data_IF_817148420010
#
_entry.id   IF_817148420010
#
_cell.length_a   1.000
_cell.length_b   1.000
_cell.length_c   1.000
_cell.angle_alpha   90.00
_cell.angle_beta   90.00
_cell.angle_gamma   90.00
#
_symmetry.space_group_name_H-M   'P 1'
#
loop_
_entity.id
_entity.type
_entity.pdbx_description
1 polymer ?
#
# COMPACT_ATOMS: atom_id res chain seq x y z
N UNK A 1 0.70 -23.53 -18.71
CA UNK A 1 -0.04 -23.17 -17.10
C UNK A 1 -0.96 -24.30 -18.22
N UNK A 2 -2.13 -25.08 -17.53
CA UNK A 2 -3.24 -25.78 -17.53
C UNK A 2 -4.50 -24.27 -17.44
N UNK A 3 -5.33 -24.58 -18.35
CA UNK A 3 -6.82 -23.46 -17.73
C UNK A 3 -7.27 -23.89 -16.63
N UNK A 4 -7.40 -22.54 -15.73
CA UNK A 4 -7.62 -22.52 -14.16
C UNK A 4 -9.44 -23.21 -14.63
N UNK A 5 -9.83 -24.62 -13.91
CA UNK A 5 -11.03 -25.05 -13.19
C UNK A 5 -11.77 -24.99 -12.41
N UNK A 6 -10.94 -23.70 -11.40
CA UNK A 6 -11.28 -23.60 -10.28
C UNK A 6 -11.07 -22.38 -9.48
N UNK A 7 -11.86 -21.43 -8.56
CA UNK A 7 -11.06 -20.52 -7.79
C UNK A 7 -9.73 -20.45 -7.34
N UNK A 8 -9.27 -21.46 -6.95
CA UNK A 8 -8.03 -21.95 -6.46
C UNK A 8 -7.30 -22.12 -7.25
N UNK A 9 -7.05 -22.22 -8.61
CA UNK A 9 -6.07 -21.54 -9.69
C UNK A 9 -5.81 -20.12 -10.21
N UNK A 10 -6.82 -19.45 -9.91
CA UNK A 10 -6.45 -17.88 -9.84
C UNK A 10 -5.52 -17.46 -9.72
N UNK A 11 -4.78 -16.99 -9.99
CA UNK A 11 -3.45 -16.33 -9.32
C UNK A 11 -3.78 -15.24 -8.58
N UNK A 12 -4.53 -14.09 -8.46
CA UNK A 12 -5.15 -13.19 -8.08
C UNK A 12 -5.94 -13.83 -6.74
N UNK A 13 -6.70 -14.74 -6.66
CA UNK A 13 -7.35 -15.42 -5.70
C UNK A 13 -6.04 -16.21 -4.65
N UNK A 14 -5.42 -16.30 -5.41
CA UNK A 14 -3.81 -17.51 -4.29
C UNK A 14 -3.31 -16.15 -3.38
N UNK A 15 -2.99 -14.76 -4.49
CA UNK A 15 -2.61 -13.97 -3.96
C UNK A 15 -3.13 -13.30 -2.60
N UNK A 16 -4.31 -13.09 -2.89
CA UNK A 16 -5.46 -12.18 -2.23
C UNK A 16 -5.35 -13.03 -0.77
N UNK A 17 -5.71 -14.46 -0.81
CA UNK A 17 -5.69 -15.55 0.25
C UNK A 17 -3.92 -15.77 1.14
N UNK A 18 -3.12 -15.44 0.11
CA UNK A 18 -1.98 -15.24 1.17
C UNK A 18 -1.54 -13.89 1.91
N UNK A 19 -2.29 -12.45 0.99
CA UNK A 19 -1.81 -10.92 1.51
C UNK A 19 -2.97 -11.41 2.44
N UNK A 20 -3.70 -11.84 3.26
CA UNK A 20 -4.98 -11.73 3.79
C UNK A 20 -4.19 -12.78 5.18
N UNK A 21 -3.79 -13.82 5.23
CA UNK A 21 -2.97 -14.68 5.91
C UNK A 21 -1.64 -14.25 6.70
N UNK A 22 -0.94 -13.51 5.26
CA UNK A 22 0.40 -12.85 5.68
C UNK A 22 0.17 -11.75 6.41
N UNK A 23 -0.79 -10.73 6.38
CA UNK A 23 -1.33 -9.94 6.54
C UNK A 23 -1.80 -9.34 8.41
N UNK A 24 -2.09 -10.57 9.22
CA UNK A 24 -3.21 -10.43 10.12
C UNK A 24 -1.99 -9.72 11.26
N UNK A 25 0.01 -11.00 11.23
CA UNK A 25 0.68 -9.93 12.16
C UNK A 25 1.14 -8.32 12.04
N UNK A 26 1.29 -8.34 10.73
CA UNK A 26 1.58 -7.11 10.45
C UNK A 26 0.27 -5.90 10.80
N UNK A 27 -0.41 -6.46 10.70
CA UNK A 27 -2.15 -5.66 11.34
C UNK A 27 -1.94 -5.44 13.01
N UNK A 28 -1.52 -6.66 14.18
CA UNK A 28 -1.47 -6.27 14.99
C UNK A 28 -0.06 -5.73 15.48
N UNK A 29 0.93 -5.93 14.36
CA UNK A 29 1.66 -4.62 15.05
C UNK A 29 1.61 -3.25 14.82
N UNK A 30 1.35 -2.77 13.57
CA UNK A 30 0.84 -1.60 13.30
C UNK A 30 -0.70 -0.89 14.04
N UNK A 31 -1.42 -1.45 14.52
CA UNK A 31 -2.68 -1.29 14.77
C UNK A 31 -2.64 -1.38 16.98
N UNK A 32 -2.04 -2.48 17.15
CA UNK A 32 -1.53 -3.33 18.30
C UNK A 32 -1.36 -2.11 18.99
N UNK A 33 0.11 -2.38 18.41
CA UNK A 33 1.76 -1.56 19.09
C UNK A 33 1.53 -0.08 18.56
N UNK A 34 1.46 0.25 17.74
CA UNK A 34 2.21 1.72 17.01
C UNK A 34 0.71 2.09 17.06
N UNK A 35 -0.38 2.26 16.73
CA UNK A 35 -1.35 2.83 16.83
C UNK A 35 -2.03 3.03 15.61
N UNK A 36 -1.12 2.93 14.36
CA UNK A 36 -1.07 3.14 12.78
C UNK A 36 -1.85 2.04 12.42
N UNK A 37 -2.72 2.26 11.47
CA UNK A 37 -3.35 1.17 10.40
C UNK A 37 -2.58 0.73 9.42
N UNK A 38 -2.61 0.00 9.02
CA UNK A 38 -1.61 -0.75 7.37
C UNK A 38 -1.64 0.40 6.28
N UNK A 39 -3.26 1.15 6.33
CA UNK A 39 -3.04 2.41 5.35
C UNK A 39 -2.04 3.07 5.49
N UNK A 40 -1.86 3.55 6.86
CA UNK A 40 -1.10 4.81 7.44
C UNK A 40 0.01 4.45 7.31
N UNK A 41 0.24 3.43 7.72
CA UNK A 41 1.86 2.42 7.70
C UNK A 41 2.12 2.94 6.11
N UNK A 42 1.50 2.09 5.18
CA UNK A 42 1.77 2.45 3.84
C UNK A 42 2.00 3.56 3.10
N UNK A 43 1.37 4.36 3.47
CA UNK A 43 1.46 6.30 3.17
C UNK A 43 2.88 6.76 3.84
N UNK A 44 3.27 6.53 5.66
CA UNK A 44 4.14 7.06 6.06
C UNK A 44 5.44 6.32 5.16
N UNK A 45 5.44 4.82 4.97
CA UNK A 45 6.52 4.51 4.50
C UNK A 45 6.77 4.35 3.21
N UNK A 46 5.91 5.30 2.12
CA UNK A 46 6.50 6.03 0.60
C UNK A 46 6.57 7.42 1.02
N UNK A 47 6.50 8.08 1.91
CA UNK A 47 6.76 9.25 2.58
C UNK A 47 8.23 9.10 2.95
N UNK A 48 8.90 7.88 3.51
CA UNK A 48 9.89 7.83 4.06
C UNK A 48 11.08 7.87 3.12
N UNK A 49 10.62 7.33 1.83
CA UNK A 49 11.66 6.67 0.76
C UNK A 49 11.62 7.87 0.05
N UNK A 50 11.08 9.02 -0.05
CA UNK A 50 10.65 10.40 -0.98
C UNK A 50 11.34 11.60 -0.36
N UNK A 51 11.27 12.39 -1.31
CA UNK A 51 11.02 13.87 -0.46
C UNK A 51 9.54 14.04 -0.73
N UNK A 52 9.03 15.36 0.10
CA UNK A 52 8.03 15.80 -0.07
C UNK A 52 6.93 15.69 -1.64
N UNK A 53 5.90 15.38 -1.50
CA UNK A 53 5.56 14.52 -2.61
C UNK A 53 3.74 15.48 -2.55
N UNK A 54 3.61 15.25 -3.86
CA UNK A 54 1.44 15.24 -4.02
C UNK A 54 0.69 14.47 -3.69
N UNK A 55 -0.57 14.84 -2.51
CA UNK A 55 -1.34 14.12 -2.07
C UNK A 55 -1.79 13.20 -3.39
N UNK A 56 -1.91 13.40 -4.46
CA UNK A 56 -1.97 13.00 -5.94
C UNK A 56 -1.38 11.51 -6.59
N UNK A 57 -0.18 11.92 -6.08
CA UNK A 57 1.19 11.02 -6.35
C UNK A 57 1.42 9.96 -5.00
N UNK A 58 1.15 10.27 -3.87
CA UNK A 58 0.95 9.46 -2.78
C UNK A 58 -0.05 8.44 -3.05
N UNK A 59 -1.60 8.94 -3.28
CA UNK A 59 -2.75 8.16 -3.62
C UNK A 59 -2.34 6.93 -4.44
N UNK A 60 -1.34 6.95 -5.90
CA UNK A 60 -1.24 6.45 -6.88
C UNK A 60 -0.48 5.41 -6.12
N UNK A 61 1.01 5.77 -5.55
CA UNK A 61 1.77 4.87 -5.38
C UNK A 61 1.02 4.03 -4.31
N UNK A 62 0.17 4.65 -3.32
CA UNK A 62 -0.11 3.86 -2.16
C UNK A 62 -1.80 2.44 -2.62
N UNK A 63 -1.94 3.16 -3.89
CA UNK A 63 -3.43 2.42 -4.68
C UNK A 63 -4.22 2.28 -3.92
N UNK A 64 -4.99 3.80 -3.62
CA UNK A 64 -6.37 4.13 -2.74
C UNK A 64 -6.46 5.01 -3.32
N UNK A 65 -7.93 4.71 -3.41
CA UNK A 65 -8.83 6.16 -3.54
C UNK A 65 -8.59 7.42 -3.22
N UNK A 66 -9.26 8.32 -3.78
CA UNK A 66 -8.91 9.85 -3.61
C UNK A 66 -9.31 9.86 -2.08
N UNK A 67 -10.62 9.37 -1.34
CA UNK A 67 -11.40 9.60 -0.19
C UNK A 67 -10.50 9.01 1.34
N UNK A 68 -9.91 7.87 0.47
CA UNK A 68 -9.51 6.91 1.72
C UNK A 68 -7.94 7.10 1.69
N UNK A 69 -7.58 8.07 0.85
CA UNK A 69 -6.14 8.83 0.73
C UNK A 69 -6.08 9.89 1.61
N UNK A 70 -7.67 10.49 1.48
CA UNK A 70 -7.90 11.72 2.29
C UNK A 70 -7.87 11.58 3.85
N UNK A 71 -8.87 10.64 4.15
CA UNK A 71 -8.77 10.13 5.40
C UNK A 71 -7.39 9.96 6.32
N UNK A 72 -6.64 8.69 5.54
CA UNK A 72 -5.06 8.36 6.37
C UNK A 72 -4.49 9.58 6.46
N UNK A 73 -4.27 10.09 5.31
CA UNK A 73 -3.61 12.11 5.51
C UNK A 73 -3.57 12.56 6.95
N UNK A 74 -5.41 13.07 6.36
CA UNK A 74 -5.98 13.42 8.10
C UNK A 74 -5.40 13.08 9.24
N UNK A 75 -5.63 11.83 9.31
CA UNK A 75 -5.14 10.91 10.45
C UNK A 75 -3.62 10.97 10.96
N UNK A 76 -2.77 11.26 9.83
CA UNK A 76 -1.12 11.47 10.11
C UNK A 76 -1.07 12.64 10.25
N UNK A 77 -1.40 13.16 9.55
CA UNK A 77 -1.42 14.88 10.38
C UNK A 77 -1.83 15.12 11.86
N UNK A 78 -2.91 14.52 12.19
CA UNK A 78 -3.67 14.64 13.56
C UNK A 78 -2.64 14.14 14.54
N UNK A 79 -1.84 13.18 14.19
CA UNK A 79 -1.09 12.26 14.52
C UNK A 79 0.13 12.84 15.15
N UNK A 80 0.43 14.09 13.95
CA UNK A 80 1.89 14.66 13.92
C UNK A 80 3.08 13.91 13.07
N UNK A 81 2.70 12.77 12.32
CA UNK A 81 3.35 11.62 11.90
C UNK A 81 4.30 12.46 10.32
N UNK A 82 3.01 13.36 9.69
CA UNK A 82 3.41 13.79 8.60
C UNK A 82 2.44 15.49 8.60
N UNK A 83 3.13 16.32 7.81
CA UNK A 83 2.68 18.04 7.83
C UNK A 83 2.66 18.33 6.50
N UNK A 84 1.69 19.01 5.78
CA UNK A 84 1.01 19.35 4.62
C UNK A 84 2.67 20.98 4.38
N UNK A 85 2.87 20.67 3.48
CA UNK A 85 3.82 22.66 3.31
C UNK A 85 3.34 22.34 1.87
N UNK A 86 3.34 24.13 1.59
CA UNK A 86 3.02 24.78 0.24
C UNK A 86 4.26 25.58 0.15
N UNK A 87 4.90 24.40 -1.17
CA UNK A 87 6.18 25.51 -2.20
C UNK A 87 6.01 26.95 -2.61
N UNK A 88 6.82 27.64 -1.95
CA UNK A 88 6.66 29.18 -2.21
C UNK A 88 6.30 29.64 -3.20
N UNK A 89 7.07 28.54 -4.32
CA UNK A 89 6.75 28.77 -6.34
C UNK A 89 5.66 28.93 -6.70
N UNK A 90 4.59 27.66 -5.76
CA UNK A 90 3.37 27.38 -6.07
C UNK A 90 2.51 26.57 -4.74
N UNK A 91 1.35 27.81 -4.31
CA UNK A 91 1.05 28.15 -3.64
C UNK A 91 -0.08 27.45 -3.63
N UNK A 92 -0.65 26.48 -5.17
CA UNK A 92 -1.87 25.84 -5.50
C UNK A 92 -1.54 24.05 -5.29
N UNK A 93 -0.57 24.02 -4.54
CA UNK A 93 0.06 22.47 -4.43
C UNK A 93 0.32 22.40 -3.01
N UNK A 94 -0.39 21.81 -2.28
CA UNK A 94 0.18 21.46 -0.91
C UNK A 94 0.98 20.26 -0.99
N UNK A 95 2.13 19.69 -1.02
CA UNK A 95 3.07 18.87 -0.42
C UNK A 95 2.90 17.70 0.83
N UNK A 96 3.23 16.99 1.04
CA UNK A 96 2.60 15.77 2.67
C UNK A 96 4.50 15.50 2.62
N UNK A 97 4.68 15.75 3.51
CA UNK A 97 6.44 15.08 3.76
C UNK A 97 5.95 14.65 5.42
N UNK A 98 6.90 13.60 5.21
CA UNK A 98 7.12 13.20 7.21
C UNK A 98 7.47 14.31 8.08
N UNK A 99 7.16 14.46 8.77
CA UNK A 99 7.77 15.00 10.45
C UNK A 99 9.11 14.53 11.07
N UNK A 100 10.05 14.84 11.81
CA UNK A 100 10.81 14.04 12.52
C UNK A 100 10.22 12.93 13.61
N UNK A 101 9.01 13.23 14.09
CA UNK A 101 8.18 12.28 14.73
C UNK A 101 7.82 11.28 13.47
N UNK A 102 7.59 11.00 12.98
CA UNK A 102 7.27 10.57 11.85
C UNK A 102 8.22 9.43 11.03
N UNK A 103 9.04 10.40 11.10
CA UNK A 103 10.31 9.48 10.20
C UNK A 103 11.15 8.71 11.83
N UNK A 104 11.07 9.18 13.11
CA UNK A 104 11.24 8.15 14.11
C UNK A 104 10.01 6.48 14.00
N UNK A 105 9.00 7.17 14.37
CA UNK A 105 7.76 5.96 13.81
C UNK A 105 8.46 5.07 12.72
N UNK A 106 8.55 5.84 11.56
CA UNK A 106 9.23 5.01 9.86
C UNK A 106 10.48 3.95 11.00
N UNK A 107 11.39 4.62 11.11
CA UNK A 107 12.80 4.10 11.78
C UNK A 107 12.63 2.40 12.57
N UNK A 108 11.58 2.49 13.85
CA UNK A 108 11.40 1.73 14.27
C UNK A 108 10.11 0.72 14.32
N UNK A 109 9.14 1.08 13.35
CA UNK A 109 8.08 0.00 13.10
C UNK A 109 8.89 -0.59 11.76
N UNK A 110 10.39 0.12 10.85
CA UNK A 110 9.92 -0.96 9.43
C UNK A 110 10.95 -2.06 9.73
N UNK A 111 11.70 -2.15 10.73
CA UNK A 111 12.58 -3.11 10.70
C UNK A 111 11.90 -4.39 11.06
N UNK A 112 10.41 -4.08 12.07
CA UNK A 112 9.73 -4.85 13.04
C UNK A 112 9.44 -5.82 11.53
N UNK A 113 8.35 -4.93 10.84
CA UNK A 113 7.60 -5.35 9.03
C UNK A 113 8.85 -5.67 8.55
N UNK A 114 9.89 -5.16 8.46
CA UNK A 114 10.58 -6.13 7.55
C UNK A 114 11.34 -7.69 8.35
N UNK A 115 11.00 -7.80 9.63
CA UNK A 115 11.20 -9.09 10.06
C UNK A 115 10.11 -10.01 9.54
N UNK A 116 8.99 -9.49 9.84
CA UNK A 116 7.97 -10.83 9.33
C UNK A 116 8.24 -10.86 8.04
N UNK A 117 8.31 -10.12 6.94
CA UNK A 117 8.71 -9.96 5.59
C UNK A 117 9.44 -11.13 5.62
N UNK A 118 10.84 -11.39 6.07
CA UNK A 118 12.23 -12.69 6.27
C UNK A 118 11.86 -13.54 6.82
N UNK A 119 10.44 -13.61 8.15
CA UNK A 119 9.83 -14.68 8.01
C UNK A 119 9.29 -15.56 7.23
N UNK A 120 7.96 -14.80 6.96
CA UNK A 120 7.02 -15.42 5.66
C UNK A 120 7.92 -15.71 4.34
N UNK A 121 9.48 -15.39 4.44
CA UNK A 121 10.21 -15.68 3.03
C UNK A 121 11.03 -16.91 3.35
N UNK A 122 11.18 -17.44 4.75
CA UNK A 122 12.07 -18.28 5.47
C UNK A 122 12.24 -19.43 4.70
N UNK A 123 11.24 -19.90 3.91
CA UNK A 123 10.39 -21.35 3.39
C UNK A 123 11.28 -21.45 2.43
N UNK A 124 11.46 -19.72 1.49
CA UNK A 124 12.09 -20.28 0.15
C UNK A 124 13.87 -20.18 0.50
N UNK A 125 14.46 -20.72 -0.96
CA UNK A 125 15.79 -20.16 -0.69
C UNK A 125 16.29 -18.66 -1.35
N UNK A 126 17.42 -18.37 -1.31
CA UNK A 126 17.98 -16.39 -1.96
C UNK A 126 17.31 -16.74 -3.44
N UNK A 127 17.66 -17.89 -3.92
CA UNK A 127 17.76 -18.17 -5.44
C UNK A 127 16.26 -17.79 -6.02
N UNK A 128 15.23 -18.94 -5.17
CA UNK A 128 13.63 -18.53 -5.26
C UNK A 128 13.67 -16.94 -5.08
N UNK A 129 13.81 -16.62 -3.80
CA UNK A 129 13.25 -15.22 -3.64
C UNK A 129 14.15 -14.65 -4.05
N UNK A 130 14.92 -14.04 -5.23
CA UNK A 130 15.17 -13.56 -6.43
C UNK A 130 14.07 -13.79 -8.03
N UNK A 131 14.21 -14.84 -7.48
CA UNK A 131 13.49 -15.39 -8.81
C UNK A 131 11.64 -14.95 -8.92
N UNK A 132 10.96 -15.21 -7.72
CA UNK A 132 9.74 -14.49 -7.64
C UNK A 132 9.74 -13.09 -7.28
N UNK A 133 10.31 -12.41 -6.65
CA UNK A 133 10.87 -10.68 -7.44
C UNK A 133 10.41 -10.33 -8.12
N UNK A 134 11.48 -11.27 -9.33
CA UNK A 134 11.70 -10.71 -10.75
C UNK A 134 10.28 -11.57 -11.43
N UNK A 135 9.76 -12.42 -11.19
CA UNK A 135 8.22 -13.01 -11.73
C UNK A 135 7.08 -11.94 -11.11
N UNK A 136 7.38 -11.24 -10.01
CA UNK A 136 5.89 -10.10 -9.60
C UNK A 136 6.56 -8.96 -10.37
N UNK A 137 7.16 -8.55 -10.49
CA UNK A 137 7.76 -7.04 -11.34
C UNK A 137 7.21 -7.24 -12.85
N UNK A 138 7.79 -8.70 -13.31
CA UNK A 138 6.89 -8.63 -14.92
C UNK A 138 5.12 -9.10 -15.01
N UNK A 139 4.34 -9.48 -13.74
CA UNK A 139 3.29 -9.00 -13.49
C UNK A 139 2.52 -8.37 -13.24
N UNK A 140 3.31 -7.27 -12.26
CA UNK A 140 2.92 -5.94 -12.39
C UNK A 140 2.96 -5.57 -13.67
N UNK A 141 4.29 -4.96 -14.53
CA UNK A 141 3.78 -4.45 -16.08
C UNK A 141 2.75 -5.29 -16.56
N UNK A 142 2.63 -6.45 -16.80
CA UNK A 142 1.13 -7.25 -17.26
C UNK A 142 -0.25 -6.62 -17.07
N UNK A 143 -0.11 -6.76 -15.24
CA UNK A 143 -1.27 -6.04 -15.09
C UNK A 143 -1.67 -4.43 -15.19
N UNK A 144 -0.38 -3.81 -15.21
CA UNK A 144 -0.77 -1.94 -15.41
C UNK A 144 -1.40 -2.06 -16.86
N UNK A 145 -0.20 -3.10 -17.68
CA UNK A 145 -1.09 -2.75 -19.33
C UNK A 145 -2.61 -3.52 -19.58
N UNK A 146 -3.09 -4.56 -18.60
CA UNK A 146 -4.28 -4.92 -19.07
C UNK A 146 -4.99 -3.86 -18.20
N UNK A 147 -4.97 -3.44 -17.27
CA UNK A 147 -5.63 -2.31 -16.45
C UNK A 147 -5.77 -0.95 -17.53
N UNK A 148 -4.77 -0.41 -17.97
CA UNK A 148 -4.74 0.62 -19.28
C UNK A 148 -5.20 0.30 -20.64
N UNK A 149 -5.91 -0.98 -20.67
CA UNK A 149 -5.99 -1.37 -22.02
C UNK A 149 -7.60 -2.21 -21.98
N UNK A 150 -7.95 -2.11 -21.22
CA UNK A 150 -9.45 -3.25 -20.75
C UNK A 150 -10.55 -2.45 -21.42
N UNK A 151 -10.82 -2.92 -22.35
CA UNK A 151 -11.98 -2.81 -22.88
C UNK A 151 -13.57 -2.83 -22.09
N UNK A 152 -13.17 -3.50 -21.19
CA UNK A 152 -14.50 -3.21 -20.15
C UNK A 152 -15.54 -2.23 -19.69
N UNK A 153 -16.34 -2.20 -19.07
CA UNK A 153 -17.34 -0.91 -19.07
C UNK A 153 -16.61 -0.70 -17.35
N UNK A 154 -16.16 0.04 -16.97
CA UNK A 154 -15.96 0.67 -15.85
C UNK A 154 -16.88 0.25 -14.71
N UNK A 155 -16.79 -0.41 -13.49
CA UNK A 155 -17.40 -0.37 -12.21
C UNK A 155 -18.14 0.53 -12.06
N UNK A 156 -19.55 0.34 -12.11
CA UNK A 156 -20.69 1.64 -11.47
C UNK A 156 -20.44 1.82 -9.69
N UNK A 157 -20.00 2.86 -8.79
CA UNK A 157 -19.82 2.90 -7.85
C UNK A 157 -21.66 2.33 -7.30
N UNK A 158 -22.18 1.51 -6.91
CA UNK A 158 -23.26 1.21 -6.48
C UNK A 158 -22.72 2.10 -4.81
N UNK A 159 -23.51 3.38 -4.43
CA UNK A 159 -23.36 3.48 -3.31
C UNK A 159 -24.87 2.50 -2.79
N UNK A 160 -24.54 1.84 -1.52
CA UNK A 160 -25.36 1.61 -0.97
C UNK A 160 -26.98 2.39 -0.88
N UNK A 161 -28.05 2.54 -1.90
CA UNK A 161 -28.91 2.86 -1.77
C UNK A 161 -29.47 1.94 -0.39
N UNK A 162 -29.64 2.54 1.17
CA UNK A 162 -30.74 1.74 1.73
C UNK A 162 -31.60 2.00 2.03
N UNK A 163 -32.59 1.21 1.11
CA UNK A 163 -33.99 1.56 1.24
C UNK A 163 -34.43 1.95 2.53
N UNK A 164 -35.29 2.63 2.63
CA UNK A 164 -36.29 2.69 3.81
C UNK A 164 -37.06 1.72 4.08
#
# INVERSE_FOLDING_TARGET
MADPQALGDLLLYRLSRLAGAAGVPAVRLCEGRYGITRREWRMLALLAEGAAMHPSTLAMQAQLDRARTSRALSALVAKGWVRRTVQASDQRYAHVELTDSGRRLHAQLFPEIAALNRELLSVLSPETIGALQAMLDRLQIQADHLAATCALPKAGRQRGRTRS
#
